data_IF_703063683243
#
_entry.id   IF_703063683243
#
_cell.length_a   1.000
_cell.length_b   1.000
_cell.length_c   1.000
_cell.angle_alpha   90.00
_cell.angle_beta   90.00
_cell.angle_gamma   90.00
#
_symmetry.space_group_name_H-M   'P 1'
#
loop_
_entity.id
_entity.type
_entity.pdbx_description
1 polymer ?
#
# COMPACT_ATOMS: atom_id res chain seq x y z
N UNK A 1 3.55 18.59 -14.39
CA UNK A 1 2.96 18.30 -13.21
C UNK A 1 2.79 16.75 -12.75
N UNK A 2 3.74 16.16 -13.64
CA UNK A 2 3.30 14.61 -13.98
C UNK A 2 4.47 14.26 -12.92
N UNK A 3 5.48 14.78 -12.23
CA UNK A 3 6.38 14.49 -11.14
C UNK A 3 5.56 14.43 -9.41
N UNK A 4 4.43 15.68 -9.54
CA UNK A 4 3.68 15.80 -8.47
C UNK A 4 2.35 14.08 -7.84
N UNK A 5 2.07 13.79 -9.35
CA UNK A 5 0.64 12.73 -9.26
C UNK A 5 1.73 11.53 -8.95
N UNK A 6 3.23 11.49 -9.13
CA UNK A 6 4.12 10.22 -8.98
C UNK A 6 4.12 9.84 -7.24
N UNK A 7 5.04 11.21 -7.05
CA UNK A 7 4.77 11.39 -5.37
C UNK A 7 3.51 11.14 -4.75
N UNK A 8 2.32 11.58 -4.94
CA UNK A 8 1.14 11.42 -4.59
C UNK A 8 0.66 9.98 -4.25
N UNK A 9 0.90 8.96 -5.35
CA UNK A 9 0.41 7.94 -5.23
C UNK A 9 1.27 7.07 -4.79
N UNK A 10 2.85 7.18 -4.71
CA UNK A 10 3.92 6.62 -3.26
C UNK A 10 3.15 6.46 -2.30
N UNK A 11 3.09 8.17 -1.89
CA UNK A 11 2.15 7.95 -0.26
C UNK A 11 1.31 7.41 0.09
N UNK A 12 -0.32 7.82 -1.23
CA UNK A 12 -1.19 6.78 -0.96
C UNK A 12 -1.14 4.80 -0.97
N UNK A 13 -0.20 5.05 -2.03
CA UNK A 13 0.21 3.05 -1.85
C UNK A 13 0.68 2.66 -0.33
N UNK A 14 1.54 3.93 0.40
CA UNK A 14 2.47 3.38 1.59
C UNK A 14 1.33 3.58 2.36
N UNK A 15 0.26 4.55 2.81
CA UNK A 15 -0.77 4.68 3.49
C UNK A 15 -1.29 3.02 3.56
N UNK A 16 -1.64 2.53 2.24
CA UNK A 16 -2.78 1.40 2.57
C UNK A 16 -1.81 0.21 2.66
N UNK A 17 -0.37 0.24 2.33
CA UNK A 17 0.27 -0.79 3.21
C UNK A 17 0.79 -1.06 4.82
N UNK A 18 0.61 0.50 5.51
CA UNK A 18 0.54 0.83 6.42
C UNK A 18 -1.15 0.18 7.12
N UNK A 19 -1.66 0.33 6.94
CA UNK A 19 -3.08 0.19 7.11
C UNK A 19 -3.51 -1.98 7.29
N UNK A 20 -3.21 -2.11 5.82
CA UNK A 20 -3.06 -3.55 5.72
C UNK A 20 -2.45 -4.33 6.15
N UNK A 21 -1.15 -3.73 7.12
CA UNK A 21 -0.17 -4.34 8.42
C UNK A 21 -1.39 -4.22 9.64
N UNK A 22 -1.96 -3.52 10.05
CA UNK A 22 -2.90 -2.81 11.12
C UNK A 22 -3.72 -3.79 10.89
N UNK A 23 -4.29 -4.47 10.12
CA UNK A 23 -5.53 -4.81 9.89
C UNK A 23 -5.18 -6.49 10.00
N UNK A 24 -3.80 -7.20 9.81
CA UNK A 24 -3.66 -8.19 9.54
C UNK A 24 -2.77 -8.64 10.94
N UNK A 25 -2.01 -7.85 11.46
CA UNK A 25 -1.50 -7.96 12.70
C UNK A 25 -2.70 -7.99 13.81
N UNK A 26 -3.56 -7.04 13.82
CA UNK A 26 -4.64 -6.59 14.03
C UNK A 26 -5.91 -8.03 14.33
N UNK A 27 -5.97 -8.35 13.49
CA UNK A 27 -6.96 -10.14 13.12
C UNK A 27 -5.70 -11.14 13.91
N UNK A 28 -4.43 -11.41 14.07
CA UNK A 28 -3.85 -12.24 14.81
C UNK A 28 -3.78 -11.75 16.26
N UNK A 29 -3.95 -10.67 16.80
CA UNK A 29 -4.20 -9.59 18.04
C UNK A 29 -5.45 -9.69 18.86
N UNK A 30 -6.20 -9.74 18.20
CA UNK A 30 -8.20 -8.74 18.45
C UNK A 30 -8.66 -10.02 18.20
N UNK A 31 -9.68 -11.03 18.96
CA UNK A 31 -10.42 -11.34 18.13
C UNK A 31 -12.03 -10.64 18.09
N UNK A 32 -11.92 -9.18 18.11
CA UNK A 32 -12.96 -8.15 17.64
C UNK A 32 -12.07 -8.08 15.91
N UNK A 33 -11.23 -8.10 15.55
CA UNK A 33 -10.40 -8.34 14.07
C UNK A 33 -10.26 -9.41 13.45
N UNK A 34 -10.91 -10.53 14.21
CA UNK A 34 -10.60 -11.99 13.64
C UNK A 34 -12.04 -12.46 12.59
N UNK A 35 -12.37 -11.27 12.03
CA UNK A 35 -12.75 -11.18 10.67
C UNK A 35 -12.65 -11.94 9.57
N UNK A 36 -13.04 -12.75 8.65
CA UNK A 36 -12.55 -13.07 7.57
C UNK A 36 -12.15 -11.86 6.53
N UNK A 37 -13.16 -11.14 6.76
CA UNK A 37 -13.44 -9.80 5.80
C UNK A 37 -12.06 -8.88 6.11
N UNK A 38 -11.60 -8.96 7.46
CA UNK A 38 -10.58 -7.78 7.32
C UNK A 38 -9.40 -8.48 7.05
N UNK A 39 -9.04 -9.72 7.10
CA UNK A 39 -7.99 -10.31 6.11
C UNK A 39 -8.11 -10.18 4.68
N UNK A 40 -9.11 -10.54 4.38
CA UNK A 40 -9.34 -10.39 2.31
C UNK A 40 -9.13 -8.66 2.43
N UNK A 41 -9.89 -7.75 3.50
CA UNK A 41 -9.24 -6.40 2.66
C UNK A 41 -8.03 -5.81 3.22
N UNK A 42 -7.05 -6.36 3.92
CA UNK A 42 -6.02 -6.26 4.68
C UNK A 42 -5.08 -6.59 3.35
N UNK A 43 -5.40 -8.48 2.93
CA UNK A 43 -4.29 -8.47 1.89
C UNK A 43 -5.03 -7.89 0.58
N UNK A 44 -5.86 -7.23 -0.04
CA UNK A 44 -6.38 -6.68 -0.95
C UNK A 44 -5.58 -5.22 -1.18
N UNK A 45 -5.52 -4.33 0.24
CA UNK A 45 -4.76 -3.10 0.59
C UNK A 45 -3.14 -3.45 0.17
N UNK A 46 -2.81 -4.83 1.13
CA UNK A 46 -1.34 -5.20 1.10
C UNK A 46 -0.90 -5.11 -0.72
N UNK A 47 -1.35 -6.23 -1.33
CA UNK A 47 -0.73 -6.21 -2.66
C UNK A 47 -1.63 -4.68 -3.63
N UNK A 48 -2.28 -3.86 -3.68
CA UNK A 48 -2.78 -2.81 -4.01
C UNK A 48 -1.41 -1.54 -3.73
N UNK A 49 -1.56 -1.53 -2.27
CA UNK A 49 -0.33 -1.02 -1.99
C UNK A 49 0.89 -0.72 -2.54
N UNK A 50 1.54 -2.13 -2.45
CA UNK A 50 2.80 -2.85 -3.02
C UNK A 50 2.83 -2.39 -4.66
N UNK A 51 1.72 -2.84 -5.31
CA UNK A 51 1.75 -2.47 -6.78
C UNK A 51 1.97 -0.94 -6.67
N UNK A 52 1.17 -0.04 -6.02
CA UNK A 52 1.09 1.63 -6.01
C UNK A 52 2.99 2.33 -5.80
N UNK A 53 3.36 1.70 -4.96
CA UNK A 53 4.60 2.12 -4.25
C UNK A 53 5.71 1.35 -5.19
N UNK A 54 5.69 -0.06 -5.75
CA UNK A 54 6.62 -0.04 -6.93
C UNK A 54 6.45 0.53 -8.04
N UNK A 55 5.55 0.25 -8.54
CA UNK A 55 5.35 1.15 -9.79
C UNK A 55 5.98 2.64 -10.28
N UNK A 56 5.57 3.46 -9.03
CA UNK A 56 5.99 5.08 -8.61
C UNK A 56 7.42 4.81 -8.43
N UNK A 57 8.00 4.35 -8.37
CA UNK A 57 9.17 3.93 -8.01
C UNK A 57 10.16 3.80 -9.75
N UNK A 58 9.61 3.61 -10.86
CA UNK A 58 10.22 3.51 -11.77
C UNK A 58 10.29 4.82 -12.24
N UNK A 59 9.87 5.61 -12.19
CA UNK A 59 9.48 6.90 -13.55
C UNK A 59 10.78 8.08 -13.04
N UNK A 60 11.62 7.29 -11.90
CA UNK A 60 12.69 9.04 -11.79
C UNK A 60 14.26 8.25 -12.26
N UNK A 61 14.15 7.64 -13.37
CA UNK A 61 15.37 7.24 -14.09
C UNK A 61 15.66 8.61 -15.00
N UNK A 62 16.87 9.52 -14.30
CA UNK A 62 17.09 10.86 -15.37
C UNK A 62 17.24 10.19 -16.58
N UNK A 63 16.56 10.44 -17.75
CA UNK A 63 16.50 10.36 -18.97
C UNK A 63 18.28 11.35 -19.60
N UNK A 64 19.49 10.52 -19.08
CA UNK A 64 20.51 10.99 -19.50
C UNK A 64 20.60 11.82 -20.87
N UNK A 65 20.27 13.11 -21.27
CA UNK A 65 20.17 13.31 -22.50
C UNK A 65 22.35 14.59 -22.46
#
# INVERSE_FOLDING_TARGET
MYKKLNNLGFVIGTFFIIISLILLIGGLLSDALDNTLDYYTGFSFLVFGFLMAFFNRKNDVPLRD
#
